data_IF_962227178085
#
_entry.id   IF_962227178085
#
_cell.length_a   1.000
_cell.length_b   1.000
_cell.length_c   1.000
_cell.angle_alpha   90.00
_cell.angle_beta   90.00
_cell.angle_gamma   90.00
#
_symmetry.space_group_name_H-M   'P 1'
#
loop_
_entity.id
_entity.type
_entity.pdbx_description
1 polymer ?
#
# COMPACT_ATOMS: atom_id res chain seq x y z
N UNK A 1 42.45 14.25 -36.20
CA UNK A 1 42.94 15.30 -36.90
C UNK A 1 41.25 16.15 -37.37
N UNK A 2 41.22 17.10 -35.98
CA UNK A 2 40.39 18.69 -36.16
C UNK A 2 38.65 18.00 -35.80
N UNK A 3 38.62 18.54 -34.83
CA UNK A 3 37.35 19.53 -33.75
C UNK A 3 37.02 20.62 -35.04
N UNK A 4 35.36 20.23 -34.68
CA UNK A 4 34.75 21.36 -35.21
C UNK A 4 33.46 21.94 -34.35
N UNK A 5 33.52 22.79 -32.97
CA UNK A 5 32.87 23.13 -32.34
C UNK A 5 31.89 24.33 -33.17
N UNK A 6 30.43 23.92 -33.05
CA UNK A 6 29.36 24.42 -33.85
C UNK A 6 28.01 25.21 -32.47
N UNK A 7 29.04 25.98 -31.96
CA UNK A 7 27.82 27.07 -30.93
C UNK A 7 26.58 27.23 -31.69
N UNK A 8 25.48 27.56 -30.52
CA UNK A 8 24.66 27.62 -30.46
C UNK A 8 24.21 29.48 -31.16
N UNK A 9 23.02 29.78 -31.94
CA UNK A 9 22.26 30.66 -31.97
C UNK A 9 20.74 30.31 -31.89
N UNK A 10 20.63 30.54 -30.71
CA UNK A 10 19.58 30.65 -29.78
C UNK A 10 18.91 32.22 -30.01
N UNK A 11 17.82 32.76 -30.85
CA UNK A 11 17.15 33.95 -30.80
C UNK A 11 16.15 34.00 -29.90
N UNK A 12 16.61 34.98 -29.44
CA UNK A 12 16.11 35.43 -27.65
C UNK A 12 14.78 36.41 -28.62
N UNK A 13 13.82 36.04 -28.88
CA UNK A 13 12.52 37.08 -29.36
C UNK A 13 10.94 36.08 -28.80
N UNK A 14 10.19 36.27 -27.85
CA UNK A 14 9.11 35.74 -27.43
C UNK A 14 9.06 35.72 -25.86
N UNK A 15 9.91 36.00 -24.97
CA UNK A 15 9.48 36.15 -23.50
C UNK A 15 8.82 37.43 -22.70
N UNK A 16 7.62 37.99 -23.52
CA UNK A 16 6.63 39.03 -22.98
C UNK A 16 5.17 38.53 -22.75
N UNK A 17 4.84 37.42 -23.28
CA UNK A 17 3.41 37.12 -22.70
C UNK A 17 3.28 36.68 -21.40
N UNK A 18 2.58 36.60 -20.57
CA UNK A 18 2.08 36.32 -19.24
C UNK A 18 1.63 35.22 -19.36
N UNK A 19 1.21 34.32 -20.29
CA UNK A 19 0.91 33.31 -21.10
C UNK A 19 1.61 32.08 -21.04
N UNK A 20 3.04 32.78 -21.76
CA UNK A 20 4.19 32.10 -21.83
C UNK A 20 4.80 31.55 -20.17
N UNK A 21 5.21 32.50 -19.60
CA UNK A 21 5.71 32.59 -18.36
C UNK A 21 4.65 31.56 -17.21
N UNK A 22 3.73 31.44 -17.55
CA UNK A 22 2.63 30.54 -17.00
C UNK A 22 2.48 29.03 -17.05
N UNK A 23 2.27 29.04 -18.49
CA UNK A 23 2.67 27.46 -19.24
C UNK A 23 4.13 26.88 -18.74
N UNK A 24 5.16 27.55 -18.76
CA UNK A 24 7.11 27.35 -18.25
C UNK A 24 6.60 26.66 -16.79
N UNK A 25 6.08 27.59 -16.24
CA UNK A 25 5.77 27.21 -14.11
C UNK A 25 4.87 26.13 -14.05
N UNK A 26 3.46 26.15 -14.99
CA UNK A 26 2.94 25.02 -14.01
C UNK A 26 2.81 24.18 -15.42
N UNK A 27 2.97 23.69 -16.49
CA UNK A 27 3.09 22.66 -17.23
C UNK A 27 1.79 21.86 -17.76
N UNK A 28 0.76 22.53 -17.00
CA UNK A 28 -0.59 22.52 -16.90
C UNK A 28 -1.57 22.71 -18.13
N UNK A 29 -1.09 23.35 -19.52
CA UNK A 29 -2.08 24.56 -20.40
C UNK A 29 -2.55 22.73 -21.49
N UNK A 30 -3.78 22.63 -21.02
CA UNK A 30 -4.80 21.96 -21.54
C UNK A 30 -5.45 20.37 -21.23
N UNK A 31 -4.69 19.91 -20.25
CA UNK A 31 -5.83 19.04 -19.57
C UNK A 31 -7.59 19.47 -19.60
N UNK A 32 -7.91 18.44 -19.81
CA UNK A 32 -9.53 17.75 -19.35
C UNK A 32 -9.59 18.41 -17.98
N UNK A 33 -10.43 18.90 -17.15
CA UNK A 33 -10.37 18.48 -15.83
C UNK A 33 -10.74 16.89 -15.02
N UNK A 34 -11.46 16.38 -15.91
CA UNK A 34 -12.04 14.87 -16.34
C UNK A 34 -10.51 14.53 -15.92
N UNK A 35 -9.49 14.54 -16.88
CA UNK A 35 -7.93 13.90 -17.08
C UNK A 35 -7.23 14.14 -16.08
N UNK A 36 -7.09 15.09 -15.46
CA UNK A 36 -6.79 15.87 -13.59
C UNK A 36 -7.17 14.95 -12.80
N UNK A 37 -8.47 14.62 -12.38
CA UNK A 37 -9.08 13.85 -11.62
C UNK A 37 -8.29 12.35 -12.12
N UNK A 38 -8.40 12.18 -13.22
CA UNK A 38 -8.20 10.30 -13.30
C UNK A 38 -6.36 10.48 -13.30
N UNK A 39 -5.68 11.24 -13.23
CA UNK A 39 -3.96 11.43 -13.29
C UNK A 39 -3.86 11.34 -11.43
N UNK A 40 -4.46 12.19 -10.66
CA UNK A 40 -5.14 12.07 -9.10
C UNK A 40 -5.09 10.70 -8.93
N UNK A 41 -6.18 10.79 -9.18
CA UNK A 41 -6.44 8.84 -9.01
C UNK A 41 -5.29 7.95 -9.26
N UNK A 42 -5.02 7.67 -10.70
CA UNK A 42 -3.63 6.51 -10.22
C UNK A 42 -2.53 7.21 -9.94
N UNK A 43 -2.41 8.35 -9.81
CA UNK A 43 -1.34 8.70 -8.33
C UNK A 43 -1.84 8.60 -7.20
N UNK A 44 -2.86 8.41 -6.94
CA UNK A 44 -3.66 7.55 -5.27
C UNK A 44 -3.38 6.06 -5.35
N UNK A 45 -2.79 5.34 -6.55
CA UNK A 45 -3.34 3.79 -6.50
C UNK A 45 -4.23 3.23 -6.03
N UNK A 46 -6.03 3.61 -6.69
CA UNK A 46 -6.59 3.52 -6.06
C UNK A 46 -7.10 1.85 -5.75
N UNK A 47 -7.01 0.66 -6.57
CA UNK A 47 -6.43 -0.69 -6.54
C UNK A 47 -6.21 -1.20 -4.91
N UNK A 48 -5.04 -0.35 -4.77
CA UNK A 48 -3.94 -0.75 -3.58
C UNK A 48 -4.81 -0.01 -2.06
N UNK A 49 -6.06 0.36 -2.27
CA UNK A 49 -6.38 1.28 -1.18
C UNK A 49 -7.35 0.07 -0.13
N UNK A 50 -7.89 -1.23 -1.09
CA UNK A 50 -8.33 -1.89 -0.65
C UNK A 50 -7.63 -2.89 0.38
N UNK A 51 -6.33 -2.73 0.35
CA UNK A 51 -5.17 -3.60 1.28
C UNK A 51 -5.48 -2.80 2.59
N UNK A 52 -5.87 -1.80 2.86
CA UNK A 52 -6.03 -1.29 4.11
C UNK A 52 -7.28 -1.45 4.73
N UNK A 53 -8.31 -0.97 3.71
CA UNK A 53 -10.12 -0.71 4.08
C UNK A 53 -10.09 -2.47 5.04
N UNK A 54 -9.57 -3.37 3.92
CA UNK A 54 -10.37 -4.76 4.09
C UNK A 54 -10.09 -5.14 5.82
N UNK A 55 -8.33 -4.84 5.93
CA UNK A 55 -8.57 -5.19 7.40
C UNK A 55 -8.86 -4.78 8.21
N UNK A 56 -8.76 -2.87 8.17
CA UNK A 56 -10.13 -1.84 8.97
C UNK A 56 -11.67 -2.56 9.43
N UNK A 57 -12.01 -3.16 8.34
CA UNK A 57 -13.46 -3.35 8.25
C UNK A 57 -13.23 -5.14 9.02
N UNK A 58 -12.64 -5.72 9.16
CA UNK A 58 -12.30 -6.92 9.66
C UNK A 58 -12.39 -6.30 11.29
N UNK A 59 -11.28 -5.42 11.97
CA UNK A 59 -11.00 -5.28 12.95
C UNK A 59 -12.71 -4.56 13.73
N UNK A 60 -13.28 -4.01 13.13
CA UNK A 60 -14.74 -3.54 13.02
C UNK A 60 -15.68 -5.19 13.23
N UNK A 61 -15.92 -6.00 12.28
CA UNK A 61 -16.78 -6.57 12.37
C UNK A 61 -16.24 -7.67 13.54
N UNK A 62 -15.03 -8.09 14.07
CA UNK A 62 -14.39 -8.79 15.59
C UNK A 62 -15.20 -8.06 16.58
N UNK A 63 -15.22 -6.56 16.75
CA UNK A 63 -15.73 -5.96 17.71
C UNK A 63 -17.51 -6.19 17.76
N UNK A 64 -18.05 -5.79 16.29
CA UNK A 64 -19.54 -6.29 16.87
C UNK A 64 -19.57 -7.56 17.05
N UNK A 65 -18.95 -8.46 16.39
CA UNK A 65 -19.04 -10.12 17.00
C UNK A 65 -18.90 -10.19 18.55
N UNK A 66 -18.55 -9.14 19.08
CA UNK A 66 -17.91 -8.99 20.59
C UNK A 66 -19.07 -8.44 21.26
N UNK A 67 -19.93 -8.12 20.68
CA UNK A 67 -20.94 -7.84 20.95
C UNK A 67 -20.82 -5.75 21.25
N UNK A 68 -19.94 -4.95 21.06
CA UNK A 68 -19.39 -3.90 20.41
C UNK A 68 -20.55 -3.42 19.75
N UNK A 69 -21.16 -2.33 19.44
CA UNK A 69 -21.24 -1.52 18.28
C UNK A 69 -21.28 0.04 18.47
N UNK A 70 -20.85 0.58 17.07
CA UNK A 70 -20.57 1.87 17.52
C UNK A 70 -21.39 2.43 16.17
N UNK A 71 -21.04 4.43 16.20
CA UNK A 71 -21.87 4.87 15.37
C UNK A 71 -21.47 4.63 13.94
N UNK A 72 -22.41 4.35 12.84
CA UNK A 72 -21.85 4.60 11.95
C UNK A 72 -21.07 5.33 11.18
N UNK A 73 -21.14 7.03 11.81
CA UNK A 73 -19.87 8.17 11.58
C UNK A 73 -18.62 7.91 12.11
N UNK A 74 -18.71 6.89 12.97
CA UNK A 74 -17.01 6.21 13.42
C UNK A 74 -16.39 5.62 12.38
N UNK A 75 -17.02 4.73 12.26
CA UNK A 75 -16.22 3.89 10.84
C UNK A 75 -16.43 4.51 9.79
N UNK A 76 -17.54 5.35 9.23
CA UNK A 76 -17.02 6.14 7.89
C UNK A 76 -15.57 7.00 7.73
N UNK A 77 -15.36 7.90 8.92
CA UNK A 77 -14.63 8.49 9.39
C UNK A 77 -13.18 8.10 9.63
N UNK A 78 -13.08 6.92 10.25
CA UNK A 78 -12.16 5.70 10.48
C UNK A 78 -11.54 5.48 9.05
N UNK A 79 -12.70 4.81 8.02
CA UNK A 79 -12.45 4.65 6.86
C UNK A 79 -11.49 5.76 5.83
N UNK A 80 -12.15 7.04 6.11
CA UNK A 80 -11.16 8.06 5.31
C UNK A 80 -10.11 8.15 5.81
N UNK A 81 -10.18 8.35 7.24
CA UNK A 81 -8.66 8.43 7.35
C UNK A 81 -7.78 7.66 7.40
N UNK A 82 -7.95 6.05 6.82
CA UNK A 82 -7.08 5.23 6.38
C UNK A 82 -6.64 5.64 5.05
N UNK A 83 -8.01 6.03 4.36
CA UNK A 83 -7.10 6.09 3.21
C UNK A 83 -6.40 7.60 2.55
N UNK A 84 -6.92 8.38 3.75
CA UNK A 84 -6.04 9.84 3.36
C UNK A 84 -4.47 9.31 4.07
N UNK A 85 -4.14 8.10 5.02
CA UNK A 85 -2.95 7.82 5.49
C UNK A 85 -2.52 7.39 3.97
N UNK A 86 -3.09 6.55 3.61
CA UNK A 86 -2.35 5.67 2.51
C UNK A 86 -1.96 6.46 1.35
N UNK A 87 -3.02 7.75 0.79
CA UNK A 87 -2.73 9.07 -0.04
C UNK A 87 -1.63 9.42 0.36
N UNK A 88 -1.54 10.18 1.49
CA UNK A 88 -0.22 10.71 1.69
C UNK A 88 1.26 9.63 1.38
N UNK A 89 0.76 9.00 1.97
CA UNK A 89 2.16 7.63 1.80
C UNK A 89 2.50 7.14 0.21
N UNK A 90 1.46 7.42 -0.49
CA UNK A 90 1.77 7.18 -2.01
C UNK A 90 1.98 8.35 -2.44
N UNK A 91 1.52 9.51 -2.18
CA UNK A 91 1.54 10.65 -2.75
C UNK A 91 3.38 11.16 -2.56
N UNK A 92 3.71 11.21 -1.47
CA UNK A 92 4.80 11.39 -0.88
C UNK A 92 6.04 10.54 -1.24
N UNK A 93 5.76 9.12 -1.34
CA UNK A 93 6.30 7.83 -2.27
C UNK A 93 6.72 8.19 -3.64
N UNK A 94 5.81 8.74 -4.42
CA UNK A 94 5.75 8.68 -5.62
C UNK A 94 6.87 9.85 -6.53
N UNK A 95 6.83 11.00 -5.34
CA UNK A 95 7.55 12.29 -4.95
C UNK A 95 8.94 12.15 -4.58
N UNK A 96 8.92 11.18 -3.69
CA UNK A 96 10.54 10.53 -3.05
C UNK A 96 11.20 9.58 -4.03
N UNK A 97 10.68 8.51 -4.82
CA UNK A 97 10.66 8.17 -5.53
C UNK A 97 10.79 8.39 -7.27
N UNK A 98 10.80 9.71 -7.37
CA UNK A 98 10.79 10.11 -8.63
C UNK A 98 11.64 9.74 -9.62
N UNK A 99 13.15 9.51 -8.96
CA UNK A 99 14.49 9.54 -10.02
C UNK A 99 14.33 7.94 -9.88
N UNK A 100 14.43 6.92 -9.02
CA UNK A 100 14.12 5.69 -9.49
C UNK A 100 13.22 5.33 -10.62
N UNK A 101 11.78 5.49 -10.36
CA UNK A 101 10.97 5.46 -11.10
C UNK A 101 11.34 6.03 -12.65
N UNK A 102 11.86 6.62 -13.18
CA UNK A 102 12.59 7.28 -14.31
C UNK A 102 13.43 6.16 -14.90
N UNK A 103 14.55 5.72 -13.77
CA UNK A 103 15.02 5.05 -14.28
C UNK A 103 14.86 3.50 -14.49
N UNK A 104 13.44 3.25 -14.14
CA UNK A 104 12.54 2.19 -14.14
C UNK A 104 12.41 1.57 -15.59
N UNK A 105 13.58 0.68 -16.06
CA UNK A 105 12.67 0.34 -17.71
C UNK A 105 11.76 -1.23 -17.34
N UNK A 106 11.91 -2.02 -16.62
CA UNK A 106 11.06 -3.63 -16.13
C UNK A 106 10.05 -3.00 -15.35
N UNK A 107 9.03 -1.92 -15.29
CA UNK A 107 7.64 -1.61 -14.52
C UNK A 107 6.96 -2.44 -15.15
N UNK A 108 6.16 -2.77 -13.77
CA UNK A 108 4.65 -3.54 -14.51
C UNK A 108 3.75 -2.45 -14.05
N UNK A 109 2.49 -3.12 -14.00
CA UNK A 109 1.29 -1.89 -13.38
C UNK A 109 1.14 -2.23 -11.23
N UNK A 110 1.82 -2.97 -10.82
CA UNK A 110 2.42 -3.27 -9.82
C UNK A 110 3.53 -2.70 -9.36
N UNK A 111 4.35 -1.71 -10.09
CA UNK A 111 5.87 -1.48 -9.75
C UNK A 111 5.93 -0.39 -10.49
N UNK A 112 6.94 0.41 -9.98
CA UNK A 112 7.71 1.52 -11.20
C UNK A 112 7.02 2.74 -10.75
N UNK A 113 6.33 3.48 -9.89
CA UNK A 113 5.41 4.07 -9.62
C UNK A 113 3.61 4.30 -10.14
N UNK A 114 3.07 5.25 -10.31
CA UNK A 114 1.64 4.91 -10.94
C UNK A 114 1.99 6.10 -12.57
N UNK A 115 3.28 6.40 -12.53
CA UNK A 115 4.37 6.94 -13.68
C UNK A 115 3.61 8.24 -14.22
N UNK A 116 2.60 8.15 -13.10
CA UNK A 116 2.34 10.01 -13.54
C UNK A 116 3.33 10.68 -13.61
N UNK A 117 3.79 11.28 -12.82
CA UNK A 117 4.49 11.75 -12.57
C UNK A 117 6.25 12.45 -13.67
N UNK A 118 6.48 11.07 -13.74
CA UNK A 118 7.55 10.34 -14.61
C UNK A 118 7.03 10.95 -15.73
N UNK A 119 6.13 10.56 -16.62
CA UNK A 119 5.28 10.90 -17.81
C UNK A 119 5.15 12.63 -17.89
N UNK A 120 5.09 12.98 -16.60
CA UNK A 120 5.08 14.94 -16.99
C UNK A 120 3.49 15.17 -17.13
N UNK A 121 2.36 14.07 -16.76
CA UNK A 121 0.78 14.01 -16.80
C UNK A 121 0.84 15.16 -15.61
N UNK A 122 1.15 14.85 -14.85
CA UNK A 122 1.46 16.23 -13.45
C UNK A 122 2.75 16.19 -13.09
N UNK A 123 2.49 18.14 -12.30
CA UNK A 123 3.62 18.34 -11.95
C UNK A 123 4.00 17.93 -10.44
N UNK A 124 5.31 18.16 -10.18
CA UNK A 124 5.86 17.30 -9.15
C UNK A 124 5.61 17.87 -7.41
N UNK A 125 5.06 19.18 -7.75
CA UNK A 125 4.59 20.00 -6.59
C UNK A 125 3.18 19.60 -6.47
N UNK A 126 2.21 19.02 -7.40
CA UNK A 126 0.53 18.50 -7.21
C UNK A 126 1.02 16.96 -6.33
N UNK A 127 1.84 16.19 -6.01
CA UNK A 127 1.84 15.18 -5.32
C UNK A 127 2.66 15.54 -3.78
N UNK A 128 3.26 17.08 -3.72
CA UNK A 128 3.90 17.39 -2.25
C UNK A 128 1.99 17.56 -1.50
N UNK A 129 1.43 18.58 -2.38
CA UNK A 129 -0.22 19.26 -2.30
C UNK A 129 -0.91 18.42 -1.63
N UNK A 130 -1.15 17.43 -2.52
CA UNK A 130 -1.98 15.96 -2.00
C UNK A 130 -1.49 15.00 -0.96
N UNK A 131 -0.33 15.21 -0.82
CA UNK A 131 0.66 14.04 0.43
C UNK A 131 0.35 14.78 1.53
N UNK A 132 0.40 16.14 1.69
CA UNK A 132 0.47 17.37 2.92
C UNK A 132 -1.37 17.31 3.13
N UNK A 133 -2.23 17.92 2.37
CA UNK A 133 -3.06 17.77 2.72
C UNK A 133 -3.98 16.68 2.97
N UNK A 134 -3.41 15.37 2.69
CA UNK A 134 -4.21 14.20 3.04
C UNK A 134 -3.45 13.90 4.49
N UNK A 135 -1.82 14.22 4.61
CA UNK A 135 -1.85 14.30 6.32
C UNK A 135 -2.16 15.50 7.25
N UNK A 136 -2.55 16.44 6.61
CA UNK A 136 -3.40 17.34 7.61
C UNK A 136 -4.85 16.84 7.80
N UNK A 137 -5.87 16.28 6.68
CA UNK A 137 -6.90 15.43 6.69
C UNK A 137 -7.03 14.59 7.61
N UNK A 138 -6.09 13.35 7.95
CA UNK A 138 -6.04 12.57 8.71
C UNK A 138 -5.95 12.76 9.98
N UNK A 139 -5.07 13.64 10.43
CA UNK A 139 -5.02 14.39 11.39
C UNK A 139 -6.43 15.00 11.71
N UNK A 140 -6.79 15.90 11.14
CA UNK A 140 -8.01 16.16 11.61
C UNK A 140 -8.75 15.78 12.29
N UNK A 141 -9.20 14.18 11.18
CA UNK A 141 -9.91 13.13 11.40
C UNK A 141 -9.81 12.59 12.34
N UNK A 142 -8.56 12.26 12.58
CA UNK A 142 -8.20 11.79 13.88
C UNK A 142 -8.06 12.44 14.97
N UNK A 143 -8.38 13.65 15.23
CA UNK A 143 -8.38 14.74 16.55
C UNK A 143 -9.93 14.20 16.73
N UNK A 144 -10.82 14.67 15.55
CA UNK A 144 -12.25 14.63 15.29
C UNK A 144 -12.74 13.17 15.95
N UNK A 145 -12.03 12.17 15.97
CA UNK A 145 -12.89 11.01 16.26
C UNK A 145 -11.98 10.83 17.72
N UNK A 146 -11.12 11.18 18.50
CA UNK A 146 -10.85 10.67 19.46
C UNK A 146 -11.68 12.07 20.41
N UNK A 147 -11.81 13.08 20.41
CA UNK A 147 -12.44 14.35 21.07
C UNK A 147 -14.10 14.04 20.95
N UNK A 148 -14.60 13.64 19.47
CA UNK A 148 -16.14 13.49 19.55
C UNK A 148 -16.53 12.28 19.76
N UNK A 149 -16.08 11.17 19.69
CA UNK A 149 -16.47 9.81 19.86
C UNK A 149 -15.71 9.58 21.33
N UNK A 150 -14.78 9.73 22.12
CA UNK A 150 -14.19 9.63 22.95
C UNK A 150 -12.97 8.31 23.34
N UNK A 151 -13.13 7.62 22.30
CA UNK A 151 -12.53 6.79 22.00
C UNK A 151 -10.95 5.96 22.45
N UNK A 152 -10.63 6.93 23.59
CA UNK A 152 -9.54 6.83 24.27
C UNK A 152 -8.01 7.06 23.66
N UNK A 153 -7.04 6.91 24.80
CA UNK A 153 -5.88 7.74 24.67
C UNK A 153 -5.15 7.25 23.35
N UNK A 154 -5.14 5.34 23.03
CA UNK A 154 -4.45 4.64 22.18
C UNK A 154 -5.22 5.16 20.84
N UNK A 155 -6.19 5.71 20.32
CA UNK A 155 -7.00 6.40 19.41
C UNK A 155 -5.74 6.76 18.71
N UNK A 156 -5.10 8.29 19.21
CA UNK A 156 -4.19 9.12 18.84
C UNK A 156 -2.64 8.03 18.98
N UNK A 157 -2.44 7.17 19.61
CA UNK A 157 -1.09 6.75 19.02
C UNK A 157 -1.02 5.75 17.92
N UNK A 158 -1.96 4.86 17.88
CA UNK A 158 -2.65 3.77 16.62
C UNK A 158 -2.54 4.59 15.46
N UNK A 159 -3.04 5.67 15.60
CA UNK A 159 -3.28 6.88 14.19
C UNK A 159 -1.77 7.74 13.96
N UNK A 160 -1.23 8.09 15.32
CA UNK A 160 0.11 8.68 14.85
C UNK A 160 1.31 7.65 14.43
N UNK A 161 1.04 6.36 14.67
CA UNK A 161 1.99 5.12 14.40
C UNK A 161 2.19 5.23 12.85
N UNK A 162 0.62 5.20 12.25
CA UNK A 162 -0.08 4.99 10.95
C UNK A 162 0.84 5.85 9.91
N UNK A 163 0.61 6.89 10.64
CA UNK A 163 0.73 8.58 9.93
C UNK A 163 2.38 9.14 10.36
N UNK A 164 2.90 8.30 11.30
CA UNK A 164 3.87 8.42 10.97
C UNK A 164 5.43 7.29 10.24
N UNK A 165 4.82 6.40 10.35
CA UNK A 165 4.93 4.97 9.39
C UNK A 165 5.05 5.33 7.93
N UNK A 166 4.05 5.93 7.64
CA UNK A 166 3.52 5.93 5.80
C UNK A 166 4.51 7.37 5.55
N UNK A 167 4.05 8.77 6.53
CA UNK A 167 5.63 9.69 6.07
C UNK A 167 6.85 9.67 5.98
N UNK A 168 7.42 8.63 7.29
CA UNK A 168 8.76 8.56 6.90
C UNK A 168 8.95 6.91 6.41
N UNK A 169 8.01 6.59 5.46
CA UNK A 169 8.23 5.18 4.56
C UNK A 169 9.45 5.97 3.72
N UNK A 170 8.84 6.59 2.81
CA UNK A 170 9.81 7.35 1.84
C UNK A 170 11.22 8.67 2.14
N UNK A 171 10.45 9.28 2.96
CA UNK A 171 10.40 10.62 3.36
C UNK A 171 11.70 10.65 4.28
N UNK A 172 12.99 11.58 4.60
CA UNK A 172 13.83 12.06 5.20
C UNK A 172 13.16 12.12 6.81
N UNK A 173 13.85 11.96 7.20
CA UNK A 173 15.72 11.24 8.11
C UNK A 173 15.39 9.54 7.90
N UNK A 174 13.83 8.94 7.92
CA UNK A 174 13.80 7.85 8.26
C UNK A 174 14.20 6.41 7.15
N UNK A 175 13.73 7.34 5.83
CA UNK A 175 13.20 6.55 4.65
C UNK A 175 12.99 4.92 4.64
N UNK A 176 12.29 4.11 5.52
CA UNK A 176 12.16 2.85 5.69
C UNK A 176 12.14 1.73 4.44
N UNK A 177 11.61 2.42 3.48
CA UNK A 177 11.05 1.53 1.95
C UNK A 177 13.55 1.56 1.62
N UNK A 178 14.08 2.65 1.92
CA UNK A 178 15.20 2.97 1.65
C UNK A 178 16.46 1.90 2.35
N UNK A 179 15.58 1.23 3.62
CA UNK A 179 16.84 0.46 4.42
C UNK A 179 16.52 -1.26 4.26
N UNK A 180 15.25 -1.38 4.10
CA UNK A 180 14.92 -2.56 3.78
C UNK A 180 14.39 -2.87 5.08
N UNK A 181 13.35 -2.31 5.55
CA UNK A 181 12.44 -2.33 6.62
C UNK A 181 11.16 -1.96 6.39
N UNK A 182 11.08 -1.17 4.91
CA UNK A 182 9.63 -1.30 4.55
C UNK A 182 8.49 -2.20 4.47
N UNK A 183 9.48 -2.82 3.77
CA UNK A 183 8.11 -4.50 3.77
C UNK A 183 7.35 -4.86 4.91
N UNK A 184 8.70 -5.12 5.99
CA UNK A 184 7.75 -5.73 7.44
C UNK A 184 6.88 -4.31 8.02
N UNK A 185 7.52 -3.13 7.74
CA UNK A 185 6.55 -1.75 8.37
C UNK A 185 5.35 -2.01 7.44
N UNK A 186 5.02 -1.95 6.20
CA UNK A 186 4.05 -2.31 5.10
C UNK A 186 3.14 -4.02 5.98
N UNK A 187 3.70 -4.78 6.25
CA UNK A 187 3.42 -5.71 6.83
C UNK A 187 2.50 -5.84 7.96
N UNK A 188 2.77 -5.11 9.45
CA UNK A 188 3.00 -4.46 10.77
C UNK A 188 1.55 -3.56 10.30
N UNK A 189 1.51 -2.62 9.28
CA UNK A 189 0.41 -1.16 9.38
C UNK A 189 -0.39 -1.66 9.21
N UNK A 190 -0.60 -2.33 7.32
CA UNK A 190 -1.82 -2.63 6.83
C UNK A 190 -2.31 -4.22 7.77
N UNK A 191 -1.83 -4.94 8.07
CA UNK A 191 -1.95 -6.42 9.11
C UNK A 191 -2.45 -5.59 10.17
N UNK A 192 -1.63 -5.66 11.62
CA UNK A 192 -1.79 -5.32 12.87
C UNK A 192 -2.53 -4.59 13.52
N UNK A 193 -2.02 -3.49 13.12
CA UNK A 193 -2.23 -2.11 12.97
C UNK A 193 -3.29 -1.64 13.04
N UNK A 194 -3.96 -2.06 11.53
CA UNK A 194 -4.83 -1.41 10.91
C UNK A 194 -6.14 -1.72 11.41
N UNK A 195 -6.04 -3.77 11.54
CA UNK A 195 -6.96 -4.22 12.04
C UNK A 195 -7.16 -4.03 14.04
N UNK A 196 -6.55 -3.61 14.32
CA UNK A 196 -6.19 -3.25 15.94
C UNK A 196 -7.00 -1.90 16.00
N UNK A 197 -6.71 -1.29 15.20
CA UNK A 197 -7.28 0.18 15.06
C UNK A 197 -8.71 0.17 14.99
N UNK A 198 -9.34 -0.37 13.72
CA UNK A 198 -10.63 -1.07 13.97
C UNK A 198 -11.44 -1.71 15.02
N UNK A 199 -10.73 -2.62 15.52
CA UNK A 199 -11.30 -3.55 16.95
C UNK A 199 -11.33 -1.79 17.78
N UNK A 200 -10.28 -1.26 18.39
CA UNK A 200 -10.30 -0.73 19.44
C UNK A 200 -11.01 0.31 19.23
N UNK A 201 -11.28 1.16 18.16
CA UNK A 201 -12.23 2.22 18.36
C UNK A 201 -13.60 2.07 18.79
N UNK A 202 -13.92 0.60 18.71
CA UNK A 202 -15.44 0.22 19.14
C UNK A 202 -15.32 -0.31 20.75
N UNK A 203 -14.26 -0.85 21.37
CA UNK A 203 -14.39 -1.72 22.20
C UNK A 203 -13.56 -0.96 23.51
N UNK A 204 -12.73 0.21 22.98
CA UNK A 204 -11.88 0.45 23.76
C UNK A 204 -10.05 -0.47 24.38
N UNK A 205 -9.95 -1.61 24.39
CA UNK A 205 -9.01 -2.78 24.45
C UNK A 205 -8.45 -3.21 23.34
N UNK A 206 -7.58 -4.08 23.83
CA UNK A 206 -7.12 -5.42 23.01
C UNK A 206 -7.20 -6.64 23.16
N UNK A 207 -7.38 -7.38 22.27
CA UNK A 207 -7.54 -9.09 21.73
C UNK A 207 -6.77 -9.10 21.49
N UNK A 208 -6.25 -10.24 22.01
CA UNK A 208 -5.48 -11.54 21.44
C UNK A 208 -5.70 -12.18 20.45
N UNK A 209 -7.18 -12.40 19.97
CA UNK A 209 -8.13 -12.69 18.85
C UNK A 209 -7.44 -11.99 17.76
N UNK A 210 -7.31 -10.32 17.57
CA UNK A 210 -6.92 -9.74 17.20
C UNK A 210 -5.76 -10.14 16.42
N UNK A 211 -4.58 -10.11 17.28
CA UNK A 211 -3.42 -10.48 17.11
C UNK A 211 -2.89 -11.94 16.35
N UNK A 212 -4.21 -12.48 16.46
CA UNK A 212 -4.13 -14.37 15.61
C UNK A 212 -4.06 -13.96 13.98
N UNK A 213 -5.74 -13.09 14.38
CA UNK A 213 -6.28 -13.09 12.78
C UNK A 213 -5.59 -12.09 12.15
N UNK A 214 -4.56 -11.27 12.82
CA UNK A 214 -3.70 -10.14 11.77
C UNK A 214 -2.39 -10.85 11.10
N UNK A 215 -2.13 -12.67 11.55
CA UNK A 215 -1.12 -13.17 11.34
C UNK A 215 -0.83 -13.19 9.50
N UNK A 216 -2.03 -14.02 8.93
CA UNK A 216 -1.92 -13.84 7.62
C UNK A 216 -2.52 -12.66 6.99
N UNK A 217 -3.16 -11.89 7.32
CA UNK A 217 -2.99 -10.91 6.49
C UNK A 217 -1.94 -9.76 6.46
N UNK A 218 -1.07 -9.86 7.40
CA UNK A 218 0.46 -8.88 7.49
C UNK A 218 1.34 -9.99 7.08
N UNK A 219 1.45 -11.43 6.98
CA UNK A 219 2.89 -11.80 5.91
C UNK A 219 2.01 -12.37 4.41
N UNK A 220 0.88 -11.70 4.51
CA UNK A 220 0.43 -11.26 3.02
C UNK A 220 0.53 -10.42 2.37
N UNK A 221 0.49 -8.98 3.35
CA UNK A 221 0.88 -7.88 2.37
C UNK A 221 2.25 -7.43 2.79
N UNK A 222 3.05 -8.35 3.66
CA UNK A 222 4.31 -8.32 3.43
C UNK A 222 4.83 -8.90 2.16
N UNK A 223 4.11 -9.79 1.30
CA UNK A 223 4.95 -10.80 0.20
C UNK A 223 3.78 -10.23 -1.22
N UNK A 224 3.22 -9.05 -1.19
CA UNK A 224 2.49 -8.16 -1.76
C UNK A 224 3.64 -7.33 -2.14
N UNK A 225 4.41 -6.53 -1.44
CA UNK A 225 4.97 -5.75 -1.56
C UNK A 225 6.45 -6.49 -1.92
N UNK A 226 6.37 -7.43 -1.27
CA UNK A 226 8.45 -8.09 -1.51
C UNK A 226 8.25 -8.40 -2.65
N UNK A 227 7.11 -8.74 -3.71
CA UNK A 227 7.31 -9.27 -5.04
C UNK A 227 7.19 -7.95 -6.47
N UNK A 228 6.46 -6.83 -5.13
CA UNK A 228 6.42 -5.90 -6.61
C UNK A 228 7.61 -5.08 -6.17
N UNK A 229 8.53 -5.60 -5.33
CA UNK A 229 9.67 -4.55 -5.89
C UNK A 229 11.12 -5.60 -6.70
N UNK A 230 10.62 -6.75 -7.02
CA UNK A 230 11.04 -7.61 -8.23
C UNK A 230 11.67 -6.47 -9.49
N UNK A 231 10.69 -5.95 -9.54
CA UNK A 231 11.01 -5.11 -11.14
C UNK A 231 12.04 -3.88 -11.22
N UNK A 232 11.88 -3.47 -9.56
CA UNK A 232 12.37 -2.24 -9.53
C UNK A 232 13.92 -2.45 -8.76
N UNK A 233 14.21 -3.58 -8.77
CA UNK A 233 15.38 -3.86 -8.09
C UNK A 233 16.82 -3.14 -8.98
N UNK A 234 16.95 -3.26 -9.72
CA UNK A 234 17.98 -2.42 -10.65
C UNK A 234 17.92 -0.97 -10.40
N UNK A 235 16.83 -0.41 -10.56
CA UNK A 235 16.52 0.87 -10.43
C UNK A 235 16.43 1.48 -9.14
N UNK A 236 15.96 0.44 -8.08
CA UNK A 236 16.50 1.01 -6.66
C UNK A 236 17.66 0.94 -6.55
N UNK A 237 18.76 -0.11 -6.96
CA UNK A 237 20.44 0.02 -6.63
C UNK A 237 20.42 0.90 -7.71
N UNK A 238 20.46 1.65 -8.32
CA UNK A 238 21.26 2.81 -8.94
C UNK A 238 21.24 4.02 -8.26
N UNK A 239 19.30 4.00 -7.37
CA UNK A 239 19.35 5.57 -6.56
C UNK A 239 19.64 5.55 -5.00
N UNK A 240 20.77 3.83 -4.65
CA UNK A 240 20.76 3.23 -3.36
C UNK A 240 19.51 3.23 -2.30
N UNK A 241 18.66 2.87 -3.33
CA UNK A 241 17.44 2.46 -2.33
C UNK A 241 17.97 0.35 -1.64
N UNK A 242 17.75 0.16 -0.60
CA UNK A 242 18.28 -0.82 -0.31
C UNK A 242 17.18 -1.87 0.14
N UNK A 243 15.92 -1.95 -0.60
CA UNK A 243 15.31 -2.82 -0.11
C UNK A 243 15.52 -4.16 0.16
N UNK A 244 14.51 -5.01 0.28
CA UNK A 244 15.04 -6.75 1.12
C UNK A 244 15.49 -7.72 -0.88
N UNK A 245 15.00 -6.62 -1.64
CA UNK A 245 15.41 -7.63 -2.92
C UNK A 245 16.57 -6.64 -3.20
N UNK A 246 17.20 -5.67 -3.16
CA UNK A 246 18.63 -5.41 -3.82
C UNK A 246 19.35 -6.03 -2.54
N UNK A 247 18.67 -5.99 -1.26
CA UNK A 247 20.33 -6.31 -0.07
C UNK A 247 19.95 -8.40 -0.17
N UNK A 248 19.06 -8.84 -0.72
CA UNK A 248 19.56 -10.07 -0.48
C UNK A 248 19.72 -10.84 -2.08
N UNK A 249 18.90 -9.96 -2.86
CA UNK A 249 19.39 -10.49 -4.71
C UNK A 249 17.53 -11.57 -4.88
N UNK A 250 17.11 -11.17 -5.74
CA UNK A 250 15.94 -12.05 -6.39
C UNK A 250 15.82 -13.66 -5.74
N UNK A 251 16.78 -14.17 -6.51
CA UNK A 251 17.02 -15.98 -5.99
C UNK A 251 16.60 -16.10 -3.77
N UNK A 252 17.66 -15.56 -3.39
CA UNK A 252 17.24 -15.32 -1.70
C UNK A 252 15.77 -14.69 -1.43
N UNK A 253 15.49 -13.37 -1.90
CA UNK A 253 14.40 -12.94 -2.04
C UNK A 253 13.11 -13.68 -2.21
N UNK A 254 13.24 -14.30 -3.29
CA UNK A 254 11.72 -15.92 -3.72
C UNK A 254 11.93 -16.67 -2.69
N UNK A 255 13.16 -17.21 -1.82
CA UNK A 255 13.34 -18.03 -1.02
C UNK A 255 12.13 -17.57 0.50
N UNK A 256 12.56 -16.04 0.60
CA UNK A 256 12.20 -15.79 2.16
C UNK A 256 10.40 -15.40 1.37
N UNK A 257 10.35 -15.10 0.17
CA UNK A 257 8.88 -15.47 -0.19
C UNK A 257 7.85 -16.87 -0.16
N UNK A 258 8.74 -17.76 -0.51
CA UNK A 258 8.30 -19.05 -0.12
C UNK A 258 7.94 -19.23 0.93
N UNK A 259 8.83 -18.97 1.91
CA UNK A 259 8.48 -19.15 3.47
C UNK A 259 7.12 -18.32 4.25
N UNK A 260 7.43 -17.44 3.87
CA UNK A 260 6.26 -16.44 4.11
C UNK A 260 4.84 -16.84 3.93
N UNK A 261 4.87 -17.42 2.27
CA UNK A 261 3.55 -18.00 1.43
C UNK A 261 3.45 -19.34 2.18
N UNK A 262 4.38 -19.93 2.58
CA UNK A 262 3.85 -21.17 3.74
C UNK A 262 3.56 -21.05 4.29
N UNK A 263 3.85 -19.96 5.72
CA UNK A 263 3.32 -19.36 6.70
C UNK A 263 1.99 -18.49 6.97
N UNK A 264 1.70 -18.26 5.63
CA UNK A 264 0.51 -17.33 5.41
C UNK A 264 -0.36 -18.11 5.00
N UNK A 265 -0.28 -19.77 4.12
CA UNK A 265 -1.11 -20.11 4.85
C UNK A 265 -1.97 -21.20 5.49
N UNK A 266 -0.05 -21.66 6.58
CA UNK A 266 -0.63 -22.34 7.73
C UNK A 266 -1.61 -21.05 8.40
N UNK A 267 -1.27 -20.11 8.56
CA UNK A 267 -1.45 -19.09 9.92
C UNK A 267 -3.52 -18.68 9.09
N UNK A 268 -3.29 -18.61 8.00
CA UNK A 268 -4.78 -18.79 7.31
C UNK A 268 -5.79 -19.91 7.54
N UNK A 269 -5.57 -20.83 7.46
CA UNK A 269 -6.22 -22.24 7.15
C UNK A 269 -6.66 -22.24 8.94
N UNK A 270 -5.50 -22.32 9.52
CA UNK A 270 -5.65 -22.12 11.69
C UNK A 270 -6.72 -21.19 11.86
N UNK A 271 -6.98 -20.15 11.33
CA UNK A 271 -7.78 -19.00 11.43
C UNK A 271 -8.67 -19.25 11.24
N UNK A 272 -9.32 -20.03 10.16
CA UNK A 272 -10.84 -20.52 10.23
C UNK A 272 -10.88 -21.33 10.66
N UNK A 273 -9.99 -22.69 10.83
CA UNK A 273 -10.46 -23.83 11.86
C UNK A 273 -10.26 -23.35 13.58
N UNK A 274 -9.91 -22.52 13.54
CA UNK A 274 -10.33 -22.24 15.22
C UNK A 274 -11.65 -21.12 15.23
N UNK A 275 -11.38 -20.49 14.60
CA UNK A 275 -13.07 -19.69 14.34
C UNK A 275 -14.28 -19.86 14.72
N UNK A 276 -14.09 -21.61 14.66
CA UNK A 276 -15.65 -21.79 14.67
C UNK A 276 -16.51 -22.79 14.00
N UNK A 277 -17.65 -22.72 13.69
CA UNK A 277 -18.70 -23.54 12.81
C UNK A 277 -19.12 -22.70 11.37
N UNK A 278 -18.19 -23.09 10.53
CA UNK A 278 -17.62 -22.18 9.41
C UNK A 278 -18.90 -22.92 8.59
N UNK A 279 -19.86 -22.38 7.52
CA UNK A 279 -20.51 -22.66 6.33
C UNK A 279 -19.39 -23.64 5.38
N UNK A 280 -19.77 -25.05 5.11
CA UNK A 280 -19.27 -25.44 4.04
C UNK A 280 -18.55 -25.25 2.96
N UNK A 281 -19.33 -24.24 2.21
CA UNK A 281 -19.05 -23.48 0.93
C UNK A 281 -17.83 -22.56 1.12
N UNK A 282 -17.76 -22.24 2.65
CA UNK A 282 -16.83 -21.25 2.74
C UNK A 282 -15.33 -21.91 2.68
N UNK A 283 -15.52 -22.71 3.20
CA UNK A 283 -13.82 -24.19 2.91
C UNK A 283 -13.81 -23.67 2.05
N UNK A 284 -14.18 -23.96 0.81
CA UNK A 284 -14.16 -24.31 -0.42
C UNK A 284 -13.42 -22.77 -0.90
N UNK A 285 -14.17 -21.58 -0.54
CA UNK A 285 -13.48 -19.98 -0.82
C UNK A 285 -12.56 -20.04 -0.23
N UNK A 286 -12.70 -21.08 0.88
CA UNK A 286 -11.02 -20.73 1.78
C UNK A 286 -9.57 -21.41 1.23
N UNK A 287 -10.17 -22.31 0.01
CA UNK A 287 -8.87 -23.28 -0.97
C UNK A 287 -8.73 -22.33 -1.85
N UNK A 288 -9.40 -21.15 -2.45
CA UNK A 288 -8.41 -20.04 -3.60
C UNK A 288 -7.91 -19.45 -2.66
N UNK A 289 -7.03 -18.93 -2.20
CA UNK A 289 -5.96 -18.07 -1.59
C UNK A 289 -4.70 -18.98 -1.26
N UNK A 290 -4.88 -20.17 -0.96
CA UNK A 290 -4.51 -21.56 -0.90
C UNK A 290 -3.50 -21.88 -2.54
N UNK A 291 -4.89 -22.16 -3.13
CA UNK A 291 -4.57 -22.60 -4.61
C UNK A 291 -3.73 -21.57 -5.33
N UNK A 292 -3.60 -20.25 -5.25
CA UNK A 292 -3.33 -19.28 -5.36
C UNK A 292 -1.46 -19.00 -4.70
N UNK A 293 -1.10 -19.82 -3.60
CA UNK A 293 -0.13 -19.67 -3.29
C UNK A 293 0.66 -20.81 -3.76
N UNK A 294 -0.29 -22.37 -3.73
CA UNK A 294 0.71 -23.11 -4.42
C UNK A 294 1.28 -23.12 -5.94
N UNK A 295 0.49 -21.96 -6.66
CA UNK A 295 0.87 -21.72 -8.03
C UNK A 295 1.93 -20.85 -7.91
N UNK A 296 2.02 -20.04 -6.86
CA UNK A 296 2.48 -18.80 -6.82
C UNK A 296 4.21 -19.47 -6.48
N UNK A 297 4.19 -20.71 -5.43
CA UNK A 297 5.03 -21.57 -5.17
C UNK A 297 5.78 -21.96 -6.11
N UNK A 298 4.95 -22.76 -7.23
CA UNK A 298 5.50 -23.61 -8.40
C UNK A 298 6.24 -22.28 -9.30
N UNK A 299 5.82 -21.33 -9.54
CA UNK A 299 6.21 -20.37 -10.76
C UNK A 299 7.67 -19.54 -10.14
N UNK A 300 7.38 -19.62 -8.51
CA UNK A 300 9.22 -18.82 -7.79
C UNK A 300 10.35 -20.27 -8.23
N UNK A 301 9.60 -21.51 -7.94
CA UNK A 301 10.58 -22.59 -8.00
C UNK A 301 11.36 -22.85 -9.52
N UNK A 302 10.44 -22.55 -10.39
CA UNK A 302 10.81 -22.61 -11.55
C UNK A 302 11.13 -21.23 -12.12
N UNK A 303 11.61 -20.76 -11.10
CA UNK A 303 12.71 -19.33 -11.76
C UNK A 303 11.41 -18.05 -12.74
N UNK A 304 10.13 -18.38 -12.31
CA UNK A 304 9.19 -17.44 -13.22
C UNK A 304 9.43 -16.08 -13.02
N UNK A 305 9.54 -15.61 -12.17
CA UNK A 305 10.33 -14.48 -11.75
C UNK A 305 10.88 -13.97 -12.52
N UNK A 306 12.14 -14.68 -13.30
CA UNK A 306 12.98 -13.77 -14.44
C UNK A 306 12.27 -13.77 -15.66
N UNK A 307 11.13 -13.86 -16.10
CA UNK A 307 10.32 -13.17 -17.10
C UNK A 307 9.39 -12.37 -16.91
N UNK A 308 8.88 -11.31 -17.24
CA UNK A 308 8.59 -10.28 -16.98
C UNK A 308 6.88 -10.76 -16.79
N UNK A 309 6.28 -11.15 -17.91
CA UNK A 309 4.83 -11.46 -17.95
C UNK A 309 4.18 -12.34 -16.37
N UNK A 310 5.58 -13.13 -16.06
CA UNK A 310 5.36 -14.36 -14.93
C UNK A 310 5.44 -13.12 -14.00
N UNK A 311 6.18 -12.91 -13.68
CA UNK A 311 6.26 -11.69 -12.79
C UNK A 311 5.45 -10.93 -12.55
N UNK A 312 4.44 -10.60 -13.31
CA UNK A 312 3.50 -9.82 -13.69
C UNK A 312 2.11 -10.48 -12.78
N UNK A 313 2.22 -11.62 -13.30
CA UNK A 313 1.08 -12.80 -12.84
C UNK A 313 1.03 -13.00 -11.41
N UNK A 314 2.76 -13.38 -10.89
CA UNK A 314 2.93 -13.34 -10.08
C UNK A 314 2.44 -12.31 -8.63
N UNK A 315 2.82 -10.70 -8.88
CA UNK A 315 2.18 -9.75 -8.16
C UNK A 315 0.75 -9.43 -8.49
N UNK A 316 0.05 -10.09 -9.50
CA UNK A 316 -1.20 -9.71 -9.04
C UNK A 316 -1.82 -11.35 -8.15
N UNK A 317 -1.63 -12.17 -8.57
CA UNK A 317 -2.13 -13.36 -7.97
C UNK A 317 -2.08 -13.36 -6.24
N UNK A 318 -0.47 -12.50 -5.82
CA UNK A 318 -0.16 -12.42 -4.64
C UNK A 318 -0.64 -11.40 -4.15
N UNK A 319 -1.52 -10.25 -4.53
CA UNK A 319 -2.42 -8.85 -4.36
C UNK A 319 -3.54 -9.93 -4.03
N UNK A 320 -4.08 -10.49 -4.74
CA UNK A 320 -5.42 -11.17 -4.83
C UNK A 320 -5.18 -12.24 -3.37
N UNK A 321 -4.26 -13.22 -3.31
CA UNK A 321 -4.21 -13.92 -2.33
C UNK A 321 -4.38 -13.15 -0.95
N UNK A 322 -3.77 -11.98 -0.69
CA UNK A 322 -4.23 -10.85 0.41
C UNK A 322 -5.62 -10.48 0.88
N UNK A 323 -6.30 -9.82 -0.43
CA UNK A 323 -7.29 -9.38 -0.76
C UNK A 323 -8.49 -10.58 -0.20
N UNK A 324 -8.27 -11.75 -0.85
CA UNK A 324 -8.99 -12.94 -0.74
C UNK A 324 -9.20 -13.29 1.35
N UNK A 325 -7.92 -13.38 1.48
CA UNK A 325 -7.79 -13.68 2.58
C UNK A 325 -8.62 -12.70 4.08
N UNK A 326 -8.31 -11.57 3.79
CA UNK A 326 -8.96 -10.26 4.43
C UNK A 326 -10.32 -10.41 4.30
N UNK A 327 -11.16 -10.89 2.79
CA UNK A 327 -12.42 -10.71 2.30
C UNK A 327 -13.20 -12.28 3.57
N UNK A 328 -12.50 -13.24 3.52
CA UNK A 328 -13.11 -14.46 3.63
C UNK A 328 -13.00 -14.82 5.42
N UNK A 329 -11.88 -13.95 6.03
CA UNK A 329 -12.17 -13.66 7.77
C UNK A 329 -12.80 -12.50 7.80
N UNK A 330 -13.29 -11.63 7.09
CA UNK A 330 -14.02 -10.77 7.66
C UNK A 330 -15.96 -11.41 7.16
N UNK A 331 -15.84 -12.08 6.25
CA UNK A 331 -16.82 -13.00 5.81
C UNK A 331 -17.25 -14.25 7.12
N UNK A 332 -16.28 -14.61 7.48
CA UNK A 332 -16.21 -15.59 8.30
C UNK A 332 -16.97 -15.28 9.69
N UNK A 333 -15.79 -14.14 9.87
CA UNK A 333 -16.54 -13.28 11.29
C UNK A 333 -17.63 -12.76 11.20
N UNK A 334 -18.58 -12.48 9.78
CA UNK A 334 -19.82 -11.65 10.17
C UNK A 334 -21.00 -13.10 10.66
N UNK A 335 -20.28 -14.26 9.70
CA UNK A 335 -21.51 -15.32 9.51
C UNK A 335 -21.75 -15.97 10.87
N UNK A 336 -21.01 -16.09 12.01
CA UNK A 336 -20.66 -16.86 13.12
C UNK A 336 -21.42 -15.45 13.95
N UNK A 337 -22.32 -16.35 14.64
CA UNK A 337 -23.79 -15.38 15.33
C UNK A 337 -22.84 -14.88 16.68
N UNK A 338 -23.07 -13.37 17.04
CA UNK A 338 -22.61 -12.98 18.25
C UNK A 338 -22.99 -13.91 19.52
N UNK A 339 -21.91 -13.79 20.56
CA UNK A 339 -22.38 -15.24 21.61
C UNK A 339 -22.97 -13.54 22.38
#
# INVERSE_FOLDING_TARGET
VWYSTGFYGLAWRGFDSPSFVWSLKFGVSQMKFSDYVGACWRLSRGPFLSVGILPLTLGFVLAWRGGYQGPPGLYLLSMIAVVLIMWMTYSLGERNDFEGDRLNQSFNCFSGGSRVLVEGVLPLWVSLLLGYGCLLGALLIGGYIYFQYRTGPWTLLLGGIGIFSGFFYSSKPFRWSYRGLGEVLIGFCYGWLTIATGFYLFTGFFSPKVLFLSIPVSLSVFNVILINEFPDEEADRAIGKRTLVVRLGKERTGDLYMGCSILTAFSFTKAILVAGLTPFWLFFLGGVPVLLIIWNLMQILGSGYRQSQRLEVLCRNTLLVNLSIGMILTIQQTLIQPN
#
